data_IF_699002805527
#
_entry.id   IF_699002805527
#
_cell.length_a   1.000
_cell.length_b   1.000
_cell.length_c   1.000
_cell.angle_alpha   90.00
_cell.angle_beta   90.00
_cell.angle_gamma   90.00
#
_symmetry.space_group_name_H-M   'P 1'
#
loop_
_entity.id
_entity.type
_entity.pdbx_description
1 polymer ?
#
# COMPACT_ATOMS: atom_id res chain seq x y z
N UNK A 1 -14.31 -11.44 41.05
CA UNK A 1 -15.35 -11.92 40.19
C UNK A 1 -15.13 -13.34 39.77
N UNK A 2 -15.08 -14.45 40.06
CA UNK A 2 -14.57 -15.52 38.77
C UNK A 2 -15.47 -15.98 37.89
N UNK A 3 -15.02 -15.19 36.49
CA UNK A 3 -15.73 -15.55 35.38
C UNK A 3 -15.64 -16.97 35.39
N UNK A 4 -16.23 -17.84 35.36
CA UNK A 4 -16.54 -19.22 35.30
C UNK A 4 -16.65 -19.43 33.43
N UNK A 5 -15.70 -19.63 32.87
CA UNK A 5 -16.31 -20.43 31.33
C UNK A 5 -17.17 -21.27 31.43
N UNK A 6 -17.84 -21.20 30.33
CA UNK A 6 -19.64 -22.66 30.96
C UNK A 6 -18.00 -23.91 30.21
N UNK A 7 -18.59 -24.89 30.63
CA UNK A 7 -17.97 -26.45 30.61
C UNK A 7 -18.11 -26.85 29.11
N UNK A 8 -17.06 -26.77 28.66
CA UNK A 8 -16.47 -27.62 27.08
C UNK A 8 -17.59 -28.55 26.35
N UNK A 9 -18.36 -28.89 27.39
CA UNK A 9 -19.11 -29.95 26.83
C UNK A 9 -20.31 -30.09 25.89
N UNK A 10 -20.03 -30.19 24.53
CA UNK A 10 -21.10 -30.47 23.62
C UNK A 10 -21.12 -29.48 22.33
N UNK A 11 -19.67 -29.19 21.63
CA UNK A 11 -19.92 -27.78 21.03
C UNK A 11 -20.96 -28.69 19.58
N UNK A 12 -22.45 -28.40 19.57
CA UNK A 12 -22.46 -28.82 18.44
C UNK A 12 -21.77 -28.98 16.96
N UNK A 13 -21.42 -30.29 16.81
CA UNK A 13 -20.21 -30.55 15.20
C UNK A 13 -21.25 -30.14 13.84
N UNK A 14 -22.60 -29.88 14.06
CA UNK A 14 -23.39 -29.35 13.05
C UNK A 14 -24.55 -28.10 13.33
N UNK A 15 -24.22 -27.07 13.02
CA UNK A 15 -25.37 -25.84 12.91
C UNK A 15 -26.60 -26.37 11.86
N UNK A 16 -27.34 -26.01 12.60
CA UNK A 16 -28.40 -26.37 12.36
C UNK A 16 -28.66 -25.32 10.83
N UNK A 17 -29.72 -25.61 10.00
CA UNK A 17 -29.78 -24.32 8.77
C UNK A 17 -30.98 -23.31 9.52
N UNK A 18 -31.76 -23.55 10.47
CA UNK A 18 -32.76 -22.50 11.06
C UNK A 18 -31.69 -21.67 11.59
N UNK A 19 -30.82 -21.90 12.29
CA UNK A 19 -29.76 -21.35 13.26
C UNK A 19 -29.11 -20.27 12.36
N UNK A 20 -28.37 -20.69 10.90
CA UNK A 20 -27.84 -20.27 9.99
C UNK A 20 -28.91 -18.81 9.41
N UNK A 21 -29.77 -19.55 9.35
CA UNK A 21 -30.78 -18.19 8.81
C UNK A 21 -31.34 -17.47 9.83
N UNK A 22 -31.48 -18.03 11.02
CA UNK A 22 -31.36 -16.64 11.95
C UNK A 22 -30.30 -15.43 12.09
N UNK A 23 -29.16 -16.36 11.88
CA UNK A 23 -27.88 -14.99 12.24
C UNK A 23 -27.20 -15.32 10.98
N UNK A 24 -27.51 -14.66 9.88
CA UNK A 24 -26.52 -15.01 8.42
C UNK A 24 -25.14 -14.26 8.66
N UNK A 25 -25.33 -13.16 9.51
CA UNK A 25 -23.94 -12.77 9.43
C UNK A 25 -22.71 -13.25 10.75
N UNK A 26 -23.27 -14.01 11.42
CA UNK A 26 -22.17 -14.84 12.10
C UNK A 26 -22.05 -16.04 11.70
N UNK A 27 -22.88 -16.78 10.83
CA UNK A 27 -22.13 -17.92 10.07
C UNK A 27 -22.05 -17.85 8.43
N UNK A 28 -22.28 -17.15 7.85
CA UNK A 28 -21.89 -16.56 6.39
C UNK A 28 -20.85 -15.64 6.42
N UNK A 29 -21.61 -14.31 6.62
CA UNK A 29 -20.94 -13.24 6.77
C UNK A 29 -19.57 -12.89 5.46
N UNK A 30 -18.68 -12.69 5.82
CA UNK A 30 -18.05 -11.57 5.16
C UNK A 30 -17.50 -12.76 4.28
N UNK A 31 -17.04 -13.98 5.08
CA UNK A 31 -16.49 -15.10 4.11
C UNK A 31 -16.71 -15.85 3.66
N UNK A 32 -18.36 -16.52 3.43
CA UNK A 32 -19.58 -16.73 2.44
C UNK A 32 -19.47 -15.90 1.71
N UNK A 33 -19.78 -14.10 1.45
CA UNK A 33 -19.50 -13.52 0.61
C UNK A 33 -18.58 -13.50 -0.80
N UNK A 34 -17.40 -13.69 0.22
CA UNK A 34 -16.21 -13.45 -0.58
C UNK A 34 -15.94 -15.05 -1.44
N UNK A 35 -16.41 -15.82 -1.03
CA UNK A 35 -16.41 -17.46 -1.78
C UNK A 35 -17.11 -17.29 -2.80
N UNK A 36 -18.39 -16.63 -2.36
CA UNK A 36 -19.70 -16.70 -3.51
C UNK A 36 -18.89 -15.54 -4.71
N UNK A 37 -18.50 -14.44 -4.16
CA UNK A 37 -17.66 -13.26 -5.13
C UNK A 37 -16.34 -13.58 -5.94
N UNK A 38 -15.76 -15.26 -5.57
CA UNK A 38 -14.95 -15.93 -6.19
C UNK A 38 -15.02 -17.14 -6.74
N UNK A 39 -16.41 -17.54 -6.56
CA UNK A 39 -16.88 -18.80 -7.37
C UNK A 39 -17.45 -18.34 -8.56
N UNK A 40 -17.77 -17.26 -8.87
CA UNK A 40 -18.11 -16.80 -10.18
C UNK A 40 -17.05 -16.06 -10.91
N UNK A 41 -16.65 -16.82 -12.07
CA UNK A 41 -15.98 -16.59 -13.07
C UNK A 41 -15.96 -15.06 -13.78
N UNK A 42 -17.64 -15.12 -14.06
CA UNK A 42 -17.96 -13.95 -15.16
C UNK A 42 -18.72 -12.93 -14.69
N UNK A 43 -17.63 -11.71 -14.23
CA UNK A 43 -17.98 -10.67 -14.10
C UNK A 43 -18.59 -10.12 -12.60
N UNK A 44 -17.95 -11.05 -11.41
CA UNK A 44 -17.99 -9.79 -10.41
C UNK A 44 -17.40 -8.29 -10.18
N UNK A 45 -17.67 -7.60 -11.02
CA UNK A 45 -17.51 -6.12 -10.58
C UNK A 45 -17.03 -5.27 -9.56
N UNK A 46 -16.19 -4.89 -9.29
CA UNK A 46 -15.67 -4.34 -8.01
C UNK A 46 -15.55 -3.12 -8.55
N UNK A 47 -16.54 -1.91 -7.38
CA UNK A 47 -16.37 -0.54 -8.06
C UNK A 47 -14.89 -0.20 -8.17
N UNK A 48 -14.58 0.39 -9.39
CA UNK A 48 -13.19 1.20 -9.83
C UNK A 48 -12.94 2.41 -9.17
N UNK A 49 -12.17 2.72 -8.40
CA UNK A 49 -11.94 3.88 -7.60
C UNK A 49 -10.98 4.54 -8.64
N UNK A 50 -10.95 5.06 -10.00
CA UNK A 50 -10.57 5.39 -10.84
C UNK A 50 -9.94 6.95 -10.62
N UNK A 51 -11.17 8.27 -10.30
CA UNK A 51 -10.77 9.10 -10.04
C UNK A 51 -10.09 9.83 -8.86
N UNK A 52 -10.46 8.36 -7.89
CA UNK A 52 -9.59 9.10 -6.16
C UNK A 52 -8.42 8.03 -6.78
N UNK A 53 -8.24 6.91 -7.90
CA UNK A 53 -6.36 6.38 -7.78
C UNK A 53 -5.54 7.73 -8.36
N UNK A 54 -6.12 8.19 -9.40
CA UNK A 54 -5.67 9.83 -10.07
C UNK A 54 -5.40 10.35 -9.02
N UNK A 55 -6.39 10.61 -7.98
CA UNK A 55 -5.96 11.60 -7.09
C UNK A 55 -4.66 11.82 -5.90
N UNK A 56 -4.78 10.28 -5.92
CA UNK A 56 -3.76 9.22 -5.26
C UNK A 56 -2.53 9.47 -5.86
N UNK A 57 -2.28 9.39 -7.01
CA UNK A 57 -1.39 9.75 -8.03
C UNK A 57 -0.80 10.80 -8.20
N UNK A 58 -1.66 11.73 -8.54
CA UNK A 58 -1.42 13.17 -8.63
C UNK A 58 -0.55 13.93 -7.06
N UNK A 59 -1.43 13.33 -5.95
CA UNK A 59 -0.67 13.42 -4.86
C UNK A 59 0.82 13.23 -4.34
N UNK A 60 0.75 12.18 -5.12
CA UNK A 60 2.42 11.36 -5.18
C UNK A 60 3.51 12.16 -5.76
N UNK A 61 2.91 11.99 -7.30
CA UNK A 61 3.97 13.12 -7.93
C UNK A 61 4.41 14.80 -7.07
N UNK A 62 3.39 15.13 -6.32
CA UNK A 62 3.30 16.51 -5.99
C UNK A 62 4.37 15.94 -4.40
N UNK A 63 4.39 15.33 -4.13
CA UNK A 63 5.19 14.96 -2.89
C UNK A 63 6.47 14.47 -3.02
N UNK A 64 6.85 13.55 -4.63
CA UNK A 64 8.40 13.38 -5.22
C UNK A 64 8.69 14.75 -5.61
N UNK A 65 7.70 15.54 -6.35
CA UNK A 65 8.46 16.95 -6.78
C UNK A 65 9.00 17.88 -5.68
N UNK A 66 7.91 17.97 -4.04
CA UNK A 66 9.11 18.67 -3.11
C UNK A 66 10.10 18.41 -2.30
N UNK A 67 10.28 16.59 -2.49
CA UNK A 67 11.43 16.17 -2.09
C UNK A 67 12.63 16.06 -2.58
N UNK A 68 11.94 16.30 -4.41
CA UNK A 68 13.34 16.69 -5.15
C UNK A 68 13.96 18.31 -5.21
N UNK A 69 12.58 19.26 -4.97
CA UNK A 69 12.93 20.61 -4.94
C UNK A 69 13.83 20.92 -3.51
N UNK A 70 13.76 20.25 -2.13
CA UNK A 70 14.18 19.81 -1.16
C UNK A 70 15.70 19.59 -1.17
N UNK A 71 16.03 18.65 -2.19
CA UNK A 71 17.01 17.69 -2.54
C UNK A 71 18.02 19.03 -3.47
N UNK A 72 17.50 19.43 -4.57
CA UNK A 72 18.17 21.04 -5.00
C UNK A 72 18.38 21.88 -4.24
N UNK A 73 17.76 22.43 -3.37
CA UNK A 73 18.09 23.32 -2.56
C UNK A 73 19.39 23.00 -1.85
N UNK A 74 19.26 21.98 -1.27
CA UNK A 74 20.88 21.59 -0.41
C UNK A 74 21.66 21.61 -1.54
N UNK A 75 21.77 20.70 -2.45
CA UNK A 75 22.87 21.04 -3.51
C UNK A 75 23.51 22.37 -3.65
N UNK A 76 22.22 23.37 -4.17
CA UNK A 76 22.71 24.89 -4.82
C UNK A 76 23.22 25.55 -2.82
N UNK A 77 23.12 24.96 -1.60
CA UNK A 77 23.49 25.80 -0.19
C UNK A 77 25.10 24.74 -0.64
N UNK A 78 25.57 23.70 -0.53
CA UNK A 78 26.57 22.96 -0.62
C UNK A 78 27.62 23.44 -1.67
N UNK A 79 27.08 24.07 -2.81
CA UNK A 79 27.97 24.40 -3.61
C UNK A 79 28.60 26.20 -3.82
N UNK A 80 27.79 26.72 -2.29
CA UNK A 80 27.89 28.35 -2.40
C UNK A 80 29.19 28.36 -1.73
N UNK A 81 29.96 29.84 -2.45
CA UNK A 81 31.15 30.03 -2.31
C UNK A 81 31.54 30.21 -0.77
N UNK A 82 30.55 30.56 -0.31
CA UNK A 82 30.88 31.34 1.31
C UNK A 82 30.42 30.20 2.31
N UNK A 83 30.26 29.04 1.77
CA UNK A 83 30.01 27.88 2.62
C UNK A 83 30.58 26.96 3.15
N UNK A 84 30.35 26.14 3.74
CA UNK A 84 31.61 24.86 4.39
C UNK A 84 32.03 24.15 3.24
N UNK A 85 33.11 23.96 3.60
CA UNK A 85 34.61 22.78 2.33
C UNK A 85 34.11 21.59 2.77
N UNK A 86 32.15 21.37 2.34
CA UNK A 86 32.25 19.55 2.25
C UNK A 86 32.17 19.22 0.91
N UNK A 87 32.66 18.03 1.01
CA UNK A 87 32.88 16.89 0.03
C UNK A 87 31.50 16.38 -0.14
N UNK A 88 30.90 16.91 -1.61
CA UNK A 88 29.49 16.83 -1.80
C UNK A 88 29.32 15.32 -3.00
N UNK A 89 31.12 14.58 -3.31
CA UNK A 89 30.98 13.84 -4.09
C UNK A 89 31.24 11.82 -3.53
N UNK A 90 30.57 12.30 -2.24
CA UNK A 90 30.84 10.49 -1.39
C UNK A 90 29.49 10.58 -1.25
N UNK A 91 28.48 9.84 -1.40
CA UNK A 91 27.23 8.98 -0.49
C UNK A 91 28.00 8.30 0.81
N UNK A 92 29.23 7.70 0.65
CA UNK A 92 29.86 6.63 1.69
C UNK A 92 30.15 7.64 3.07
N UNK A 93 30.56 9.36 2.73
CA UNK A 93 31.23 10.18 3.47
C UNK A 93 30.04 10.97 3.28
N UNK A 94 28.82 11.18 3.20
CA UNK A 94 27.71 12.03 3.11
C UNK A 94 27.69 13.02 3.89
N UNK A 95 28.25 13.89 3.46
CA UNK A 95 28.07 15.52 4.96
C UNK A 95 26.83 15.83 5.67
N UNK A 96 25.84 15.67 4.85
CA UNK A 96 24.25 16.11 4.83
C UNK A 96 23.43 15.03 5.11
N UNK A 97 23.14 14.83 6.34
CA UNK A 97 22.33 13.70 6.91
C UNK A 97 21.01 13.84 5.80
N UNK A 98 20.57 15.01 5.56
CA UNK A 98 19.24 15.51 5.30
C UNK A 98 19.18 14.91 3.95
N UNK A 99 20.03 14.62 3.07
CA UNK A 99 19.90 14.32 2.24
C UNK A 99 19.71 12.83 1.68
N UNK A 100 20.66 12.37 2.76
CA UNK A 100 20.65 10.91 2.84
C UNK A 100 18.90 10.09 2.89
N UNK A 101 18.56 11.21 4.32
CA UNK A 101 16.77 10.80 4.34
C UNK A 101 15.96 11.45 3.50
N UNK A 102 16.12 12.26 2.47
CA UNK A 102 15.31 12.41 1.56
C UNK A 102 15.11 11.28 0.07
N UNK A 103 16.89 10.91 0.37
CA UNK A 103 16.85 9.69 -0.61
C UNK A 103 16.10 8.80 -0.53
N UNK A 104 15.74 8.35 0.79
CA UNK A 104 15.47 6.83 1.38
C UNK A 104 13.76 7.12 1.40
N UNK A 105 13.45 8.40 1.52
CA UNK A 105 11.79 8.82 1.46
C UNK A 105 11.63 8.65 -0.04
N UNK A 106 12.57 8.98 -0.68
CA UNK A 106 11.87 8.99 -2.32
C UNK A 106 12.26 7.50 -2.87
N UNK A 107 12.69 6.76 -2.28
CA UNK A 107 13.04 5.19 -2.82
C UNK A 107 11.69 4.81 -2.23
N UNK A 108 10.99 5.10 -1.50
CA UNK A 108 10.07 4.25 -1.07
C UNK A 108 8.85 4.83 -1.85
N UNK A 109 8.16 6.26 -1.92
CA UNK A 109 7.59 7.07 -2.74
C UNK A 109 7.93 6.23 -4.22
N UNK A 110 8.77 6.47 -4.60
CA UNK A 110 9.13 6.23 -6.49
C UNK A 110 8.70 4.94 -6.12
N UNK A 111 8.59 3.73 -5.43
CA UNK A 111 8.54 2.46 -6.00
C UNK A 111 6.74 1.97 -5.53
N UNK A 112 5.88 2.99 -4.73
CA UNK A 112 4.88 2.98 -4.33
C UNK A 112 3.91 3.30 -5.71
N UNK A 113 4.70 4.70 -6.53
CA UNK A 113 4.17 5.61 -7.24
C UNK A 113 4.52 4.64 -8.80
N UNK A 114 5.65 3.85 -8.89
CA UNK A 114 5.87 2.89 -10.10
C UNK A 114 4.79 1.49 -9.95
N UNK A 115 4.09 1.57 -8.39
CA UNK A 115 3.05 0.04 -8.90
C UNK A 115 1.97 0.78 -8.85
N UNK A 116 0.93 1.86 -8.85
CA UNK A 116 0.14 2.86 -8.92
C UNK A 116 -0.03 2.94 -10.67
N UNK A 117 1.07 3.24 -11.27
CA UNK A 117 1.43 3.83 -12.44
C UNK A 117 0.82 2.90 -14.00
N UNK A 118 -0.03 3.45 -15.18
CA UNK A 118 -0.85 2.50 -15.93
C UNK A 118 0.47 1.64 -16.44
N UNK A 119 1.56 2.24 -16.21
CA UNK A 119 2.75 1.56 -16.83
C UNK A 119 3.52 0.12 -16.16
N UNK A 120 3.62 0.16 -14.91
CA UNK A 120 3.50 -0.75 -13.83
C UNK A 120 2.37 -1.86 -13.94
N UNK A 121 0.97 -1.50 -13.94
CA UNK A 121 -0.05 -2.27 -14.15
C UNK A 121 -0.14 -3.17 -15.45
N UNK A 122 -0.19 -2.34 -16.51
CA UNK A 122 -0.05 -3.36 -18.14
C UNK A 122 0.98 -4.26 -17.99
N UNK A 123 2.13 -3.10 -17.77
CA UNK A 123 3.53 -4.27 -18.05
C UNK A 123 3.44 -5.92 -16.60
N UNK A 124 2.68 -5.73 -15.61
CA UNK A 124 2.18 -6.84 -14.71
C UNK A 124 1.04 -7.96 -15.75
N UNK A 125 0.46 -7.10 -15.87
CA UNK A 125 -1.12 -7.81 -16.47
C UNK A 125 -0.72 -8.43 -17.99
N UNK A 126 -0.23 -8.18 -18.49
CA UNK A 126 0.86 -8.32 -19.77
C UNK A 126 1.55 -10.00 -19.90
N UNK A 127 2.59 -9.70 -18.83
CA UNK A 127 3.15 -10.98 -18.47
C UNK A 127 2.71 -11.98 -17.61
N UNK A 128 1.83 -11.90 -17.16
CA UNK A 128 0.74 -13.16 -16.49
C UNK A 128 -0.22 -13.69 -17.30
N UNK A 129 -0.27 -12.64 -18.81
CA UNK A 129 -1.50 -13.29 -19.97
C UNK A 129 -0.23 -14.46 -20.86
N UNK A 130 0.89 -14.31 -20.65
CA UNK A 130 1.58 -14.98 -21.28
C UNK A 130 2.62 -16.47 -20.55
N UNK A 131 2.13 -16.91 -19.74
CA UNK A 131 2.72 -17.96 -18.96
C UNK A 131 1.48 -18.81 -18.74
#
# INVERSE_FOLDING_TARGET
MTCSLPNAAHRPTKISQEEVEKKPWKYLGYQAFSQWAASDNDFFVIRRFGALNTRVILKWQDDIAKLEDELQSLDDDARRIDGPHLNNGSFRHEPIPRRSEILHESHRKLKEYSALSPTGAAAHMFREALT
#
